data_IF_191686903060
#
_entry.id   IF_191686903060
#
_cell.length_a   1.000
_cell.length_b   1.000
_cell.length_c   1.000
_cell.angle_alpha   90.00
_cell.angle_beta   90.00
_cell.angle_gamma   90.00
#
_symmetry.space_group_name_H-M   'P 1'
#
loop_
_entity.id
_entity.type
_entity.pdbx_description
1 polymer ?
#
# COMPACT_ATOMS: atom_id res chain seq x y z
N UNK A 1 15.88 9.91 -8.81
CA UNK A 1 14.60 9.90 -7.99
C UNK A 1 13.90 9.04 -8.33
N UNK A 2 13.89 8.06 -7.51
CA UNK A 2 12.74 6.98 -7.67
C UNK A 2 11.10 7.08 -7.62
N UNK A 3 10.51 7.47 -7.95
CA UNK A 3 9.54 7.24 -7.61
C UNK A 3 8.75 5.66 -6.41
N UNK A 4 8.94 5.91 -5.41
CA UNK A 4 8.92 4.84 -4.62
C UNK A 4 7.27 4.83 -4.53
N UNK A 5 6.81 3.13 -5.21
CA UNK A 5 5.46 3.00 -5.59
C UNK A 5 4.74 3.40 -4.34
N UNK A 6 3.89 3.98 -4.38
CA UNK A 6 2.48 4.22 -3.55
C UNK A 6 1.93 2.83 -3.77
N UNK A 7 1.39 1.78 -2.70
CA UNK A 7 0.89 0.59 -2.81
C UNK A 7 -0.19 0.93 -3.02
N UNK A 8 -0.87 0.29 -4.24
CA UNK A 8 -2.27 0.44 -4.01
C UNK A 8 -3.11 -0.23 -3.16
N UNK A 9 -2.94 -0.38 -2.46
CA UNK A 9 -3.45 -1.61 -1.42
C UNK A 9 -3.81 -1.08 -0.38
N UNK A 10 -4.22 0.31 -0.12
CA UNK A 10 -4.19 1.76 0.63
C UNK A 10 -5.09 2.74 -0.11
N UNK A 11 -5.81 3.24 0.54
CA UNK A 11 -6.59 4.65 0.18
C UNK A 11 -7.02 5.28 1.52
N UNK A 12 -6.73 6.91 1.52
CA UNK A 12 -7.54 7.54 2.70
C UNK A 12 -8.32 8.94 1.98
N UNK A 13 -9.01 8.96 2.83
CA UNK A 13 -9.95 10.29 2.59
C UNK A 13 -9.98 10.95 3.81
N UNK A 14 -8.69 11.99 3.71
CA UNK A 14 -8.71 12.79 5.07
C UNK A 14 -9.66 13.85 5.43
N UNK A 15 -10.31 14.04 4.47
CA UNK A 15 -11.53 15.57 4.81
C UNK A 15 -12.96 14.28 5.14
N UNK A 16 -13.30 13.04 4.86
CA UNK A 16 -13.92 12.26 5.32
C UNK A 16 -13.64 11.27 6.71
N UNK A 17 -12.48 11.69 7.00
CA UNK A 17 -11.73 10.56 8.58
C UNK A 17 -11.98 9.31 7.78
N UNK A 18 -11.66 9.00 6.50
CA UNK A 18 -11.51 7.12 6.43
C UNK A 18 -10.74 6.65 5.51
N UNK A 19 -10.40 5.07 5.78
CA UNK A 19 -9.26 4.25 5.45
C UNK A 19 -9.82 3.54 4.54
N UNK A 20 -9.28 3.05 3.51
CA UNK A 20 -9.84 1.84 2.86
C UNK A 20 -8.59 1.14 2.44
N UNK A 21 -8.84 -0.30 2.37
CA UNK A 21 -7.99 -1.45 2.78
C UNK A 21 -8.16 -2.44 1.64
N UNK A 22 -7.30 -2.82 0.76
CA UNK A 22 -7.78 -3.70 0.18
C UNK A 22 -7.84 -5.22 0.31
N UNK A 23 -8.74 -5.80 0.00
CA UNK A 23 -9.06 -7.46 0.74
C UNK A 23 -7.51 -8.36 -0.36
N UNK A 24 -6.60 -7.79 -1.31
CA UNK A 24 -5.87 -8.38 -1.64
C UNK A 24 -4.93 -8.33 -0.54
N UNK A 25 -5.12 -7.79 0.43
CA UNK A 25 -4.18 -8.34 1.83
C UNK A 25 -4.35 -9.68 2.62
N UNK A 26 -5.80 -9.77 2.34
CA UNK A 26 -6.31 -11.01 3.39
C UNK A 26 -4.86 -12.31 3.30
N UNK A 27 -4.95 -12.72 4.89
CA UNK A 27 -4.18 -13.61 4.78
C UNK A 27 -2.14 -12.63 5.01
N UNK A 28 -1.97 -11.77 4.76
CA UNK A 28 -1.00 -10.85 4.78
C UNK A 28 -0.77 -10.85 6.10
N UNK A 29 0.74 -11.38 6.83
CA UNK A 29 1.01 -11.16 7.83
C UNK A 29 0.45 -9.09 8.21
N UNK A 30 0.49 -9.39 10.24
CA UNK A 30 0.15 -8.10 10.85
C UNK A 30 0.51 -6.60 10.58
N UNK A 31 2.06 -7.45 10.61
CA UNK A 31 3.02 -6.29 9.99
C UNK A 31 2.43 -5.21 8.39
N UNK A 32 2.51 -6.03 7.54
CA UNK A 32 1.75 -5.82 6.14
C UNK A 32 0.99 -4.55 5.98
N UNK A 33 -0.24 -5.32 6.73
CA UNK A 33 -1.45 -4.74 7.74
C UNK A 33 -1.10 -3.41 7.96
N UNK A 34 -0.68 -3.51 8.85
CA UNK A 34 0.10 -2.49 9.41
C UNK A 34 0.59 -1.14 8.76
N UNK A 35 1.76 -1.75 8.08
CA UNK A 35 2.41 -0.87 7.21
C UNK A 35 1.86 0.39 5.74
N UNK A 36 0.31 -0.62 5.79
CA UNK A 36 -0.49 -0.03 4.77
C UNK A 36 -1.12 0.78 5.29
N UNK A 37 -1.63 0.40 6.72
CA UNK A 37 -2.41 1.41 7.80
C UNK A 37 -2.10 2.78 8.06
N UNK A 38 -0.77 2.37 8.50
CA UNK A 38 0.65 3.45 8.77
C UNK A 38 1.09 4.91 7.74
N UNK A 39 1.15 4.18 6.24
CA UNK A 39 1.30 4.58 5.09
C UNK A 39 -0.30 5.45 5.01
N UNK A 40 -1.43 5.52 4.78
CA UNK A 40 -2.64 6.22 4.81
C UNK A 40 -2.72 6.94 6.05
N UNK A 41 -2.48 6.54 7.36
CA UNK A 41 -2.42 7.30 8.61
C UNK A 41 -1.62 8.71 8.66
N UNK A 42 0.17 8.65 7.75
CA UNK A 42 0.94 9.76 7.21
C UNK A 42 0.27 10.77 6.33
N UNK A 43 -0.84 10.18 5.69
CA UNK A 43 -1.65 11.20 4.38
C UNK A 43 -2.78 11.98 5.16
N UNK A 44 -2.93 11.71 6.39
CA UNK A 44 -3.91 12.62 7.36
C UNK A 44 -2.56 14.23 7.92
N UNK A 45 -0.98 13.67 8.05
CA UNK A 45 -0.72 14.47 8.47
C UNK A 45 0.03 15.15 7.19
N UNK A 46 0.42 14.27 6.42
CA UNK A 46 1.65 15.11 5.32
C UNK A 46 0.86 14.15 3.97
N UNK A 47 -0.16 15.34 3.00
CA UNK A 47 -0.36 15.05 1.82
C UNK A 47 0.38 14.08 0.47
N UNK A 48 1.72 14.12 0.67
CA UNK A 48 2.51 14.07 -0.56
C UNK A 48 3.62 13.52 0.33
N UNK A 49 3.95 12.35 -0.56
CA UNK A 49 5.63 11.40 -0.14
C UNK A 49 6.74 12.30 -0.21
N UNK A 50 6.89 13.11 0.79
CA UNK A 50 7.94 14.20 0.98
C UNK A 50 9.09 14.05 1.79
N UNK A 51 10.21 14.51 2.21
CA UNK A 51 10.94 14.13 3.29
C UNK A 51 10.22 14.03 4.68
N UNK A 52 9.30 15.16 5.06
CA UNK A 52 8.58 14.87 6.31
C UNK A 52 7.49 13.47 6.20
N UNK A 53 7.03 13.40 5.19
CA UNK A 53 6.33 11.80 4.88
C UNK A 53 6.80 11.29 5.04
N UNK A 54 8.10 10.61 4.52
CA UNK A 54 9.18 9.46 5.20
C UNK A 54 9.97 9.51 6.42
N UNK A 55 9.91 11.15 7.34
CA UNK A 55 10.13 10.89 8.36
C UNK A 55 9.18 10.45 9.23
N UNK A 56 8.03 10.22 9.15
CA UNK A 56 6.74 9.53 9.80
C UNK A 56 7.04 8.49 9.65
N UNK A 57 6.80 7.80 8.52
CA UNK A 57 7.07 6.40 7.82
C UNK A 57 8.45 5.42 8.49
N UNK A 58 9.23 6.29 8.82
CA UNK A 58 10.47 5.48 9.16
C UNK A 58 10.29 5.25 10.34
N UNK A 59 8.95 5.74 11.38
CA UNK A 59 9.15 5.30 12.61
C UNK A 59 8.44 3.78 12.85
N UNK A 60 8.16 3.17 11.61
CA UNK A 60 7.31 2.10 11.51
C UNK A 60 8.24 0.73 11.84
N UNK A 61 8.40 -0.05 12.75
CA UNK A 61 9.10 -1.06 12.89
C UNK A 61 8.46 -1.67 11.70
N UNK A 62 10.04 -2.50 11.26
CA UNK A 62 9.95 -3.51 9.94
C UNK A 62 9.39 -2.94 8.88
N UNK A 63 9.56 -1.69 8.64
CA UNK A 63 8.59 -0.97 7.45
C UNK A 63 9.65 -1.68 5.98
N UNK A 64 10.43 -1.76 6.07
CA UNK A 64 11.53 -2.60 4.91
C UNK A 64 10.86 -4.54 4.38
N UNK A 65 10.82 -4.80 5.57
CA UNK A 65 10.61 -6.03 5.20
C UNK A 65 8.68 -5.80 5.09
N UNK A 66 8.08 -5.03 5.28
CA UNK A 66 6.64 -5.49 4.88
C UNK A 66 6.62 -4.68 3.31
N UNK A 67 7.54 -3.41 2.69
CA UNK A 67 7.60 -2.73 1.62
C UNK A 67 7.82 -4.31 0.46
N UNK A 68 8.92 -4.93 0.69
CA UNK A 68 9.31 -6.36 0.01
C UNK A 68 7.96 -7.37 0.06
N UNK A 69 6.97 -7.47 0.86
CA UNK A 69 5.90 -8.41 0.97
C UNK A 69 5.05 -7.59 -0.25
N UNK A 70 4.58 -6.21 0.72
CA UNK A 70 3.65 -5.39 -0.37
C UNK A 70 4.31 -5.58 -2.47
N UNK A 71 5.56 -5.68 -2.50
CA UNK A 71 5.83 -5.68 -3.65
C UNK A 71 5.58 -7.13 -4.47
N UNK A 72 5.74 -8.43 -3.25
CA UNK A 72 5.74 -9.42 -4.44
C UNK A 72 4.05 -9.78 -4.31
N UNK A 73 2.98 -9.02 -3.51
CA UNK A 73 1.58 -9.04 -3.75
C UNK A 73 1.25 -8.24 -5.46
N UNK A 74 2.06 -7.56 -5.37
CA UNK A 74 1.99 -5.95 -6.52
C UNK A 74 1.93 -7.37 -7.60
N UNK A 75 3.57 -7.34 -7.49
CA UNK A 75 3.94 -8.63 -8.61
C UNK A 75 2.58 -9.73 -9.02
N UNK A 76 2.27 -10.28 -8.10
CA UNK A 76 1.40 -11.54 -8.23
C UNK A 76 0.09 -11.02 -9.10
N UNK A 77 -0.34 -9.93 -8.56
CA UNK A 77 -1.42 -9.18 -8.98
C UNK A 77 -1.69 -8.88 -10.90
N UNK A 78 -0.15 -7.84 -10.75
CA UNK A 78 0.17 -7.95 -12.33
C UNK A 78 0.28 -9.26 -13.39
N UNK A 79 1.21 -10.20 -12.80
CA UNK A 79 0.49 -11.51 -13.47
C UNK A 79 -0.68 -12.26 -13.82
N UNK A 80 -1.70 -12.12 -12.72
CA UNK A 80 -2.79 -12.28 -13.18
C UNK A 80 -3.59 -11.85 -13.09
N UNK A 81 -2.93 -9.77 -13.74
CA UNK A 81 -3.88 -9.03 -14.61
C UNK A 81 -3.25 -9.86 -15.85
N UNK A 82 -2.32 -9.89 -16.63
CA UNK A 82 -1.65 -10.54 -17.61
C UNK A 82 -2.24 -11.95 -18.58
N UNK A 83 -2.69 -12.87 -17.41
CA UNK A 83 -3.49 -14.35 -17.54
C UNK A 83 -4.52 -13.77 -17.98
N UNK A 84 -5.07 -12.97 -17.37
CA UNK A 84 -6.63 -12.59 -17.79
C UNK A 84 -7.22 -12.79 -19.01
N UNK A 85 -7.93 -13.56 -20.03
CA UNK A 85 -7.87 -13.43 -21.43
C UNK A 85 -9.25 -12.61 -21.25
N UNK A 86 -9.23 -11.50 -22.59
CA UNK A 86 -10.16 -10.81 -22.89
C UNK A 86 -11.51 -11.26 -22.93
N UNK A 87 -12.00 -12.65 -22.99
CA UNK A 87 -13.23 -13.17 -23.51
C UNK A 87 -13.34 -13.24 -21.71
N UNK A 88 -12.60 -13.44 -20.08
CA UNK A 88 -13.25 -13.66 -19.54
C UNK A 88 -14.31 -12.60 -18.47
N UNK A 89 -14.18 -11.38 -19.13
CA UNK A 89 -14.91 -10.46 -18.78
C UNK A 89 -16.45 -10.39 -18.56
N UNK A 90 -16.88 -10.18 -17.97
CA UNK A 90 -18.70 -10.57 -18.17
C UNK A 90 -19.29 -9.25 -18.62
#
# INVERSE_FOLDING_TARGET
MGVEPAYPLGFCHPGAGRIRISDALTGAPEYVVDAVLYHELCHFVVLHHNAQFHRLQDRLPRLAQAQAFLAGIEFARTQEAHERRPEDQP
#
